data_IF_677580986393
#
_entry.id   IF_677580986393
#
_cell.length_a   1.000
_cell.length_b   1.000
_cell.length_c   1.000
_cell.angle_alpha   90.00
_cell.angle_beta   90.00
_cell.angle_gamma   90.00
#
_symmetry.space_group_name_H-M   'P 1'
#
loop_
_entity.id
_entity.type
_entity.pdbx_description
1 polymer ?
#
# COMPACT_ATOMS: atom_id res chain seq x y z
N UNK A 1 -4.91 28.08 -23.41
CA UNK A 1 -3.86 27.57 -22.40
C UNK A 1 -3.24 26.71 -23.07
N UNK A 2 -2.08 26.66 -21.94
CA UNK A 2 -0.98 25.62 -22.21
C UNK A 2 -1.45 24.01 -21.81
N UNK A 3 -1.49 22.98 -22.38
CA UNK A 3 -0.86 21.75 -21.91
C UNK A 3 0.09 20.92 -22.35
N UNK A 4 0.06 20.97 -20.88
CA UNK A 4 1.55 19.62 -21.00
C UNK A 4 1.48 18.22 -20.47
N UNK A 5 1.60 17.45 -21.17
CA UNK A 5 1.98 16.00 -20.89
C UNK A 5 2.74 15.38 -20.29
N UNK A 6 2.27 14.42 -19.24
CA UNK A 6 3.43 13.27 -18.56
C UNK A 6 2.73 11.78 -18.68
N UNK A 7 2.99 11.50 -17.49
CA UNK A 7 3.00 9.69 -17.16
C UNK A 7 2.05 9.84 -16.13
N UNK A 8 0.75 9.39 -15.83
CA UNK A 8 0.03 8.78 -15.15
C UNK A 8 0.89 7.98 -13.55
N UNK A 9 1.46 8.05 -12.58
CA UNK A 9 1.67 7.14 -11.86
C UNK A 9 0.79 6.28 -10.93
N UNK A 10 -0.20 7.36 -10.16
CA UNK A 10 -1.70 6.78 -10.03
C UNK A 10 -2.43 7.51 -10.94
N UNK A 11 -3.21 6.25 -10.90
CA UNK A 11 -4.54 6.68 -11.77
C UNK A 11 -5.83 7.42 -10.87
N UNK A 12 -6.48 7.89 -11.28
CA UNK A 12 -7.25 7.92 -10.60
C UNK A 12 -9.43 7.44 -11.27
N UNK A 13 -10.08 7.57 -10.09
CA UNK A 13 -11.49 6.95 -10.81
C UNK A 13 -12.00 8.80 -11.28
N UNK A 14 -11.64 9.71 -11.46
CA UNK A 14 -11.98 10.75 -11.85
C UNK A 14 -11.25 11.22 -13.01
N UNK A 15 -12.04 11.58 -14.52
CA UNK A 15 -10.80 11.50 -15.55
C UNK A 15 -10.34 12.96 -15.13
N UNK A 16 -11.40 14.09 -14.37
CA UNK A 16 -10.56 15.69 -14.67
C UNK A 16 -10.49 16.01 -13.03
N UNK A 17 -9.50 16.26 -12.72
CA UNK A 17 -8.94 17.29 -11.04
C UNK A 17 -8.90 18.41 -11.24
N UNK A 18 -9.10 19.37 -10.74
CA UNK A 18 -9.34 20.43 -10.70
C UNK A 18 -8.52 21.09 -9.06
N UNK A 19 -7.66 22.28 -9.18
CA UNK A 19 -7.49 22.48 -7.94
C UNK A 19 -6.24 23.94 -7.97
N UNK A 20 -5.50 24.23 -7.16
CA UNK A 20 -5.03 25.67 -6.97
C UNK A 20 -3.62 24.48 -6.83
N UNK A 21 -2.50 24.91 -7.39
CA UNK A 21 -1.06 24.36 -6.96
C UNK A 21 -0.64 25.02 -5.65
N UNK A 22 -0.21 23.52 -4.78
CA UNK A 22 0.37 23.47 -3.92
C UNK A 22 1.99 23.47 -3.69
N UNK A 23 2.96 24.26 -3.69
CA UNK A 23 4.47 24.16 -4.00
C UNK A 23 5.31 24.04 -2.54
N UNK A 24 4.23 23.82 -1.12
CA UNK A 24 4.97 23.49 -0.27
C UNK A 24 4.24 22.23 0.56
N UNK A 25 5.11 21.95 1.18
CA UNK A 25 5.04 20.13 1.94
C UNK A 25 3.73 20.44 3.59
N UNK A 26 3.25 21.76 3.16
CA UNK A 26 1.90 21.65 4.01
C UNK A 26 0.64 21.26 3.89
N UNK A 27 -0.52 20.62 4.24
CA UNK A 27 -1.42 20.37 3.95
C UNK A 27 -2.26 21.47 3.34
N UNK A 28 -2.88 21.45 2.27
CA UNK A 28 -4.18 22.66 2.03
C UNK A 28 -5.19 21.65 1.32
N UNK A 29 -6.35 21.91 1.41
CA UNK A 29 -7.30 20.61 1.55
C UNK A 29 -8.09 21.38 -0.20
N UNK A 30 -7.87 20.40 -0.70
CA UNK A 30 -8.65 20.57 -2.18
C UNK A 30 -7.18 21.23 -3.04
N UNK A 31 -6.12 21.17 -2.68
CA UNK A 31 -5.25 21.79 -3.35
C UNK A 31 -4.01 20.73 -4.33
N UNK A 32 -3.78 21.02 -5.38
CA UNK A 32 -2.68 20.11 -6.24
C UNK A 32 -1.73 19.95 -6.06
N UNK A 33 -1.03 19.22 -5.15
CA UNK A 33 0.33 18.88 -4.51
C UNK A 33 1.65 19.06 -6.01
N UNK A 34 2.50 20.31 -5.98
CA UNK A 34 3.49 20.07 -7.20
C UNK A 34 4.96 19.93 -6.00
N UNK A 35 5.56 19.02 -6.83
CA UNK A 35 6.85 18.27 -6.20
C UNK A 35 8.01 18.22 -6.93
N UNK A 36 8.84 17.88 -6.25
CA UNK A 36 10.06 17.15 -7.64
C UNK A 36 10.13 15.74 -7.15
N UNK A 37 9.91 14.94 -6.16
CA UNK A 37 9.86 13.72 -6.02
C UNK A 37 8.90 13.62 -4.68
N UNK A 38 7.43 12.29 -4.78
CA UNK A 38 7.18 12.10 -3.63
C UNK A 38 8.00 11.43 -2.43
N UNK A 39 8.01 11.82 -1.60
CA UNK A 39 8.37 11.13 -0.61
C UNK A 39 7.88 11.45 0.56
N UNK A 40 8.59 10.33 1.74
CA UNK A 40 7.68 10.10 3.25
C UNK A 40 7.59 11.97 3.92
N UNK A 41 8.30 12.92 3.94
CA UNK A 41 8.19 14.18 4.52
C UNK A 41 7.07 14.74 3.45
N UNK A 42 6.07 14.15 2.47
CA UNK A 42 5.05 14.39 1.53
C UNK A 42 3.77 14.35 1.88
N UNK A 43 3.69 12.94 3.36
CA UNK A 43 2.75 12.46 3.87
C UNK A 43 1.28 13.12 4.18
N UNK A 44 1.57 14.63 4.85
CA UNK A 44 0.39 15.34 5.66
C UNK A 44 0.16 15.82 4.50
N UNK A 45 0.75 16.58 3.41
CA UNK A 45 0.35 17.18 2.24
C UNK A 45 -0.68 16.63 1.55
N UNK A 46 0.05 15.24 0.96
CA UNK A 46 -1.05 14.59 0.24
C UNK A 46 -1.90 14.44 0.66
N UNK A 47 -2.32 14.22 2.27
CA UNK A 47 -3.58 13.82 3.01
C UNK A 47 -5.01 14.64 2.68
N UNK A 48 -4.72 16.28 2.57
CA UNK A 48 -5.32 17.13 1.80
C UNK A 48 -5.50 17.08 0.09
N UNK A 49 -4.11 16.77 -0.41
CA UNK A 49 -4.40 17.22 -1.81
C UNK A 49 -5.62 16.40 -2.34
N UNK A 50 -5.81 16.73 -4.10
CA UNK A 50 -6.67 16.19 -4.51
C UNK A 50 -6.29 15.45 -6.13
N UNK A 51 -4.74 15.71 -6.02
CA UNK A 51 -3.93 15.45 -6.88
C UNK A 51 -2.52 15.61 -7.12
N UNK A 52 -1.92 15.22 -7.16
CA UNK A 52 -0.22 15.36 -7.01
C UNK A 52 0.59 15.53 -8.54
N UNK A 53 1.42 16.68 -8.43
CA UNK A 53 1.82 16.78 -10.01
C UNK A 53 3.43 16.46 -9.21
N UNK A 54 4.47 15.86 -10.28
CA UNK A 54 5.89 16.01 -9.73
C UNK A 54 6.91 15.25 -11.03
N UNK A 55 8.01 15.40 -10.87
CA UNK A 55 8.76 15.24 -11.88
C UNK A 55 10.15 14.08 -11.94
N UNK A 56 9.47 13.23 -10.69
CA UNK A 56 10.64 12.00 -9.98
C UNK A 56 9.69 11.11 -9.64
N UNK A 57 9.73 10.00 -10.00
CA UNK A 57 8.86 8.82 -9.12
C UNK A 57 8.69 8.06 -10.08
N UNK A 58 8.43 6.80 -9.55
CA UNK A 58 7.71 5.47 -10.15
C UNK A 58 6.34 5.20 -9.64
N UNK A 59 5.76 4.29 -10.58
CA UNK A 59 4.18 3.60 -9.82
C UNK A 59 4.10 2.79 -8.71
N UNK A 60 5.00 2.34 -7.98
CA UNK A 60 4.67 1.93 -7.05
C UNK A 60 5.51 2.11 -5.97
N UNK A 61 5.92 3.23 -5.58
CA UNK A 61 6.88 3.77 -4.60
C UNK A 61 5.80 3.90 -3.35
N UNK A 62 6.11 4.17 -1.98
CA UNK A 62 5.76 3.93 -1.02
C UNK A 62 4.46 5.27 -0.79
N UNK A 63 5.00 6.58 -0.94
CA UNK A 63 3.60 8.10 -1.73
C UNK A 63 2.50 7.44 -2.33
N UNK A 64 3.16 7.24 -3.49
CA UNK A 64 2.27 6.74 -4.95
C UNK A 64 1.28 5.73 -4.03
N UNK A 65 1.57 4.18 -3.64
CA UNK A 65 0.98 3.64 -2.87
C UNK A 65 -0.22 4.27 -1.63
N UNK A 66 0.42 5.26 -1.03
CA UNK A 66 -0.80 5.94 0.03
C UNK A 66 -1.41 6.77 -1.28
N UNK A 67 -0.98 7.56 -2.30
CA UNK A 67 -1.92 8.14 -3.21
C UNK A 67 -2.87 7.15 -3.97
N UNK A 68 -2.79 5.94 -3.79
CA UNK A 68 -3.34 5.31 -4.62
C UNK A 68 -4.15 4.50 -3.69
N UNK A 69 -4.13 4.89 -2.42
CA UNK A 69 -5.12 3.80 -1.27
C UNK A 69 -5.79 4.81 -0.86
N UNK A 70 -6.11 6.49 -1.60
CA UNK A 70 -6.76 7.47 -1.31
C UNK A 70 -7.43 8.23 -2.66
N UNK A 71 -6.90 7.30 -3.91
CA UNK A 71 -7.79 7.40 -4.84
C UNK A 71 -7.49 9.18 -5.52
N UNK A 72 -5.90 9.45 -5.03
CA UNK A 72 -5.50 10.78 -5.26
C UNK A 72 -4.09 10.73 -6.87
N UNK A 73 -4.75 11.31 -7.85
CA UNK A 73 -4.02 10.82 -9.43
C UNK A 73 -2.43 11.71 -9.27
N UNK A 74 -1.48 10.78 -9.38
CA UNK A 74 -0.19 11.45 -9.58
C UNK A 74 0.32 11.43 -10.98
N UNK A 75 0.30 12.22 -11.53
CA UNK A 75 1.08 12.79 -12.46
C UNK A 75 2.13 13.27 -12.64
N UNK A 76 3.56 12.62 -13.84
CA UNK A 76 4.77 12.86 -13.63
C UNK A 76 4.58 13.67 -14.78
N UNK A 77 5.37 15.00 -14.85
CA UNK A 77 5.90 15.60 -15.98
C UNK A 77 7.30 15.90 -15.89
N UNK A 78 7.93 16.35 -17.24
CA UNK A 78 9.62 16.85 -17.06
C UNK A 78 9.81 17.96 -16.11
N UNK A 79 10.65 17.79 -15.52
CA UNK A 79 11.57 18.51 -14.57
C UNK A 79 11.14 20.25 -15.43
N UNK A 80 11.47 20.36 -16.64
CA UNK A 80 12.02 21.65 -17.39
C UNK A 80 9.97 22.06 -17.34
N UNK A 81 8.88 21.25 -17.16
CA UNK A 81 7.21 21.77 -17.21
C UNK A 81 7.17 21.81 -15.80
N UNK A 82 7.82 21.13 -14.68
CA UNK A 82 7.26 21.30 -13.26
C UNK A 82 7.41 23.03 -12.93
N UNK A 83 8.61 23.01 -13.13
CA UNK A 83 8.32 24.95 -12.82
C UNK A 83 7.72 25.60 -13.26
N UNK A 84 6.47 25.40 -14.79
CA UNK A 84 5.86 26.24 -14.73
C UNK A 84 4.50 26.33 -14.87
N UNK A 85 4.20 25.31 -13.85
CA UNK A 85 2.91 24.96 -13.31
C UNK A 85 2.92 25.30 -12.16
N UNK A 86 1.67 25.86 -12.22
CA UNK A 86 1.18 27.51 -11.12
C UNK A 86 -0.31 28.07 -11.24
N UNK A 87 -0.68 28.66 -10.11
CA UNK A 87 -2.13 28.64 -9.76
C UNK A 87 -2.82 28.24 -10.38
N UNK A 88 -4.11 27.86 -10.55
CA UNK A 88 -5.29 26.75 -11.08
C UNK A 88 -4.63 26.10 -12.15
N UNK A 89 -4.76 24.82 -11.85
CA UNK A 89 -4.93 23.56 -13.09
C UNK A 89 -6.11 22.64 -13.12
N UNK A 90 -5.98 22.15 -14.23
CA UNK A 90 -6.96 21.35 -14.79
C UNK A 90 -5.77 19.75 -15.30
N UNK A 91 -5.99 18.84 -14.22
CA UNK A 91 -5.51 17.58 -14.97
C UNK A 91 -6.60 16.49 -15.39
N UNK A 92 -5.75 16.15 -16.71
CA UNK A 92 -6.49 15.09 -17.08
C UNK A 92 -5.91 13.72 -17.27
N UNK A 93 -6.57 12.93 -16.32
CA UNK A 93 -5.88 11.46 -16.62
C UNK A 93 -6.41 11.04 -17.86
N UNK A 94 -7.36 10.95 -18.37
CA UNK A 94 -7.74 9.68 -19.57
C UNK A 94 -6.40 10.93 -20.61
N UNK A 95 -5.88 11.65 -20.29
CA UNK A 95 -4.78 12.84 -21.39
C UNK A 95 -3.36 12.24 -20.95
N UNK A 96 -3.58 12.19 -19.28
CA UNK A 96 -1.88 12.18 -19.21
C UNK A 96 -1.54 13.53 -19.22
N UNK A 97 -2.27 14.58 -18.90
CA UNK A 97 -1.54 16.00 -19.01
C UNK A 97 -2.34 16.75 -17.99
N UNK A 98 -1.68 17.95 -17.92
CA UNK A 98 -2.08 18.91 -17.27
C UNK A 98 -1.97 20.13 -18.09
N UNK A 99 -3.44 21.10 -17.68
CA UNK A 99 -3.77 22.67 -18.41
C UNK A 99 -3.42 23.66 -17.42
N UNK A 100 -2.87 24.43 -17.44
CA UNK A 100 -2.73 25.75 -16.97
C UNK A 100 -4.30 26.41 -16.98
N UNK A 101 -4.83 27.13 -15.45
CA UNK A 101 -6.21 27.11 -15.95
C UNK A 101 -7.40 26.45 -15.63
N UNK A 102 -8.62 26.63 -15.74
CA UNK A 102 -9.97 26.15 -15.44
C UNK A 102 -10.39 26.05 -17.03
N UNK A 103 -10.24 24.67 -17.85
CA UNK A 103 -10.86 24.38 -19.02
C UNK A 103 -11.71 23.22 -18.91
N UNK A 104 -12.56 23.88 -19.07
CA UNK A 104 -14.56 23.50 -19.22
C UNK A 104 -14.84 21.85 -18.63
N UNK A 105 -15.78 21.89 -18.94
CA UNK A 105 -16.66 20.33 -18.58
C UNK A 105 -16.41 19.60 -19.16
N UNK A 106 -15.88 18.57 -19.11
CA UNK A 106 -16.07 17.00 -19.60
C UNK A 106 -16.49 16.16 -19.21
N UNK A 107 -17.63 15.14 -19.30
CA UNK A 107 -18.31 14.17 -18.62
C UNK A 107 -17.53 13.25 -17.90
N UNK A 108 -17.74 12.79 -16.90
CA UNK A 108 -17.36 11.52 -16.52
C UNK A 108 -17.30 9.80 -17.16
N UNK A 109 -16.62 9.79 -17.53
CA UNK A 109 -16.49 8.25 -17.94
C UNK A 109 -16.52 7.14 -16.90
N UNK A 110 -17.01 6.59 -16.41
CA UNK A 110 -16.69 5.39 -15.69
C UNK A 110 -16.22 4.67 -16.25
N UNK A 111 -15.09 3.79 -15.71
CA UNK A 111 -14.24 2.45 -16.77
C UNK A 111 -15.07 1.56 -16.00
N UNK A 112 -15.44 0.91 -16.89
CA UNK A 112 -16.33 -0.35 -16.74
C UNK A 112 -14.97 -1.69 -16.62
N UNK A 113 -15.02 -2.30 -15.42
CA UNK A 113 -14.56 -3.75 -15.00
C UNK A 113 -15.04 -4.87 -15.46
N UNK A 114 -13.98 -5.94 -15.99
CA UNK A 114 -14.81 -7.09 -16.57
C UNK A 114 -15.04 -8.24 -15.67
N UNK A 115 -14.33 -7.43 -13.88
CA UNK A 115 -14.23 -8.34 -12.92
C UNK A 115 -15.63 -7.63 -11.64
N UNK A 116 -16.22 -8.32 -11.26
CA UNK A 116 -17.01 -7.94 -9.41
C UNK A 116 -16.72 -8.16 -8.19
N UNK A 117 -16.46 -7.86 -7.40
CA UNK A 117 -16.37 -7.98 -6.07
C UNK A 117 -16.72 -9.27 -5.50
N UNK A 118 -17.40 -10.35 -6.50
CA UNK A 118 -17.98 -11.80 -6.06
C UNK A 118 -16.80 -12.35 -6.57
N UNK A 119 -16.22 -11.99 -7.47
CA UNK A 119 -15.54 -12.89 -8.27
C UNK A 119 -13.91 -13.07 -7.81
N UNK A 120 -13.78 -12.04 -6.66
CA UNK A 120 -12.30 -11.84 -5.82
C UNK A 120 -12.28 -12.89 -4.71
N UNK A 121 -13.50 -13.59 -4.40
CA UNK A 121 -13.13 -14.87 -3.41
C UNK A 121 -13.44 -13.55 -2.02
N UNK A 122 -12.26 -13.43 -1.15
CA UNK A 122 -12.10 -12.71 0.07
C UNK A 122 -11.08 -11.60 -0.34
N UNK A 123 -11.44 -10.61 0.39
CA UNK A 123 -11.02 -8.99 0.00
C UNK A 123 -9.96 -8.70 0.87
N UNK A 124 -9.15 -8.47 0.78
CA UNK A 124 -7.96 -7.91 1.86
C UNK A 124 -8.06 -6.53 1.20
N UNK A 125 -8.32 -5.44 1.89
CA UNK A 125 -8.15 -3.98 1.33
C UNK A 125 -7.05 -3.35 2.49
N UNK A 126 -5.80 -2.63 1.28
CA UNK A 126 -4.68 -2.28 1.66
C UNK A 126 -5.50 -0.76 2.02
N UNK A 127 -5.05 -0.29 3.45
CA UNK A 127 -5.48 1.01 4.09
C UNK A 127 -3.73 1.53 4.66
N UNK A 128 -4.11 3.07 4.99
CA UNK A 128 -2.93 3.97 5.65
C UNK A 128 -3.63 3.93 7.35
N UNK A 129 -4.92 4.63 7.57
CA UNK A 129 -5.43 4.88 8.54
C UNK A 129 -6.96 4.21 8.84
N UNK A 130 -7.50 4.46 9.59
CA UNK A 130 -8.91 4.71 9.89
C UNK A 130 -10.10 5.19 8.94
N UNK A 131 -9.19 6.11 8.67
CA UNK A 131 -10.55 7.21 7.91
C UNK A 131 -10.89 6.12 6.22
N UNK A 132 -9.20 5.33 5.81
CA UNK A 132 -9.66 4.53 4.46
C UNK A 132 -10.45 3.43 5.02
N UNK A 133 -10.75 2.98 6.27
CA UNK A 133 -11.45 1.37 6.82
C UNK A 133 -13.07 2.06 6.87
N UNK A 134 -12.71 3.10 7.66
CA UNK A 134 -14.04 3.81 7.42
C UNK A 134 -15.15 4.55 6.45
N UNK A 135 -14.22 4.66 5.42
CA UNK A 135 -14.79 4.47 4.02
C UNK A 135 -15.11 3.74 3.51
N UNK A 136 -14.19 2.71 3.25
CA UNK A 136 -14.90 1.67 2.72
C UNK A 136 -16.23 1.09 3.48
N UNK A 137 -16.37 0.79 4.51
CA UNK A 137 -17.22 0.08 5.42
C UNK A 137 -18.48 0.91 5.01
N UNK A 138 -18.46 2.50 4.98
CA UNK A 138 -19.61 3.46 4.38
C UNK A 138 -19.86 3.16 2.87
N UNK A 139 -19.55 2.42 2.39
CA UNK A 139 -19.78 1.86 0.62
C UNK A 139 -21.20 1.38 0.81
N UNK A 140 -22.00 2.21 -0.19
CA UNK A 140 -23.75 1.75 -0.10
C UNK A 140 -23.90 0.48 -0.06
N UNK A 141 -23.57 -0.20 -1.39
CA UNK A 141 -23.38 -1.76 -1.51
C UNK A 141 -22.20 -2.37 -0.52
N UNK A 142 -22.58 -2.88 0.59
CA UNK A 142 -21.32 -3.40 1.76
C UNK A 142 -20.36 -4.48 0.70
N UNK A 143 -19.27 -4.08 0.68
CA UNK A 143 -18.79 -5.09 -0.11
C UNK A 143 -18.30 -6.29 0.70
N UNK A 144 -19.65 -7.49 0.84
CA UNK A 144 -19.52 -8.68 2.17
C UNK A 144 -18.51 -9.43 1.99
N UNK A 145 -17.34 -9.51 1.01
CA UNK A 145 -16.13 -9.66 0.75
C UNK A 145 -15.02 -9.41 1.38
N UNK A 146 -15.16 -8.01 1.57
CA UNK A 146 -14.08 -7.55 2.54
C UNK A 146 -14.19 -8.04 3.76
N UNK A 147 -13.05 -9.19 3.95
CA UNK A 147 -12.96 -9.80 5.34
C UNK A 147 -11.67 -9.19 5.80
N UNK A 148 -11.23 -8.83 5.76
CA UNK A 148 -10.03 -7.81 6.06
C UNK A 148 -9.00 -6.85 5.45
N UNK A 149 -8.44 -5.97 6.64
CA UNK A 149 -7.87 -4.86 6.34
C UNK A 149 -6.40 -5.05 6.60
N UNK A 150 -5.13 -4.45 5.61
CA UNK A 150 -3.62 -4.43 5.78
C UNK A 150 -3.44 -3.10 5.29
N UNK A 151 -3.29 -2.75 6.92
CA UNK A 151 -2.48 -1.72 7.24
C UNK A 151 -0.45 -2.12 7.07
N UNK A 152 0.35 -0.99 6.60
CA UNK A 152 1.98 -1.18 6.66
C UNK A 152 2.29 -0.22 8.13
N UNK A 153 3.10 -0.62 8.86
CA UNK A 153 3.70 0.10 9.89
C UNK A 153 4.63 1.49 9.60
N UNK A 154 4.90 1.53 8.51
CA UNK A 154 5.36 2.52 7.79
C UNK A 154 3.89 3.77 8.00
N UNK A 155 2.88 3.39 7.34
CA UNK A 155 2.37 4.19 7.59
C UNK A 155 1.66 4.69 8.62
N UNK A 156 1.48 3.69 9.86
CA UNK A 156 1.53 3.91 11.01
C UNK A 156 2.14 4.91 11.71
N UNK A 157 3.40 4.82 11.53
CA UNK A 157 4.55 5.74 11.58
C UNK A 157 4.59 6.91 11.42
N UNK A 158 4.04 7.29 9.91
CA UNK A 158 4.02 8.82 9.45
C UNK A 158 2.74 9.31 9.82
N UNK A 159 1.72 8.60 9.77
CA UNK A 159 0.54 8.88 10.35
C UNK A 159 0.14 9.30 11.99
N UNK A 160 1.60 8.47 12.59
CA UNK A 160 1.21 9.00 14.46
C UNK A 160 2.79 10.15 14.71
N UNK A 161 3.30 10.71 13.61
CA UNK A 161 4.34 11.63 13.59
C UNK A 161 5.76 10.84 14.01
N UNK A 162 5.57 9.56 13.91
CA UNK A 162 6.95 8.62 14.30
C UNK A 162 8.06 8.56 13.41
N UNK A 163 9.32 8.81 13.77
CA UNK A 163 10.29 8.16 13.14
C UNK A 163 10.89 6.75 13.97
N UNK A 164 10.83 5.85 13.51
CA UNK A 164 10.89 4.49 13.69
C UNK A 164 13.07 4.22 14.37
N UNK A 165 13.39 4.74 13.20
CA UNK A 165 15.00 4.49 13.51
C UNK A 165 15.40 5.39 14.83
N UNK A 166 14.98 6.72 15.04
CA UNK A 166 15.03 7.69 16.27
C UNK A 166 14.62 7.24 17.42
N UNK A 167 13.65 6.49 17.24
CA UNK A 167 12.66 5.87 18.54
C UNK A 167 13.84 4.51 18.84
N UNK A 168 13.81 3.62 18.01
CA UNK A 168 14.12 2.29 18.40
C UNK A 168 16.23 2.33 18.53
N UNK A 169 16.55 3.28 18.14
CA UNK A 169 17.76 3.78 18.33
C UNK A 169 18.18 4.67 19.59
N UNK A 170 17.18 5.21 20.59
CA UNK A 170 17.43 6.11 21.16
C UNK A 170 17.25 5.33 22.56
N UNK A 171 17.34 4.04 22.35
CA UNK A 171 17.45 2.84 23.51
C UNK A 171 15.77 2.00 24.40
N UNK A 172 16.04 1.19 25.06
CA UNK A 172 14.55 0.28 25.17
C UNK A 172 13.84 1.02 25.73
N UNK A 173 13.65 2.30 26.44
CA UNK A 173 12.81 3.05 27.08
C UNK A 173 11.75 3.90 25.73
N UNK A 174 12.77 4.23 24.50
CA UNK A 174 12.12 4.55 23.48
C UNK A 174 11.41 3.64 22.45
N UNK A 175 11.67 2.79 22.47
CA UNK A 175 11.23 1.50 21.66
C UNK A 175 9.75 1.07 22.41
N UNK A 176 9.60 0.97 23.94
CA UNK A 176 8.43 0.49 24.21
C UNK A 176 7.71 1.75 23.85
N UNK A 177 7.77 3.09 24.18
CA UNK A 177 7.16 4.33 23.58
C UNK A 177 6.85 4.43 22.46
N UNK A 178 7.55 3.97 21.30
CA UNK A 178 7.55 3.28 20.35
C UNK A 178 5.89 2.53 19.99
N UNK A 179 6.42 1.08 20.45
CA UNK A 179 5.78 -0.01 20.39
C UNK A 179 3.91 0.56 20.73
N UNK A 180 4.07 1.46 21.84
CA UNK A 180 2.97 2.02 22.59
C UNK A 180 1.90 3.05 21.51
N UNK A 181 2.88 4.04 20.98
CA UNK A 181 2.61 5.13 20.51
C UNK A 181 1.92 3.97 19.16
N UNK A 182 2.78 3.04 18.15
CA UNK A 182 1.79 1.72 16.90
C UNK A 182 0.84 1.48 17.64
N UNK A 183 0.57 0.55 18.92
CA UNK A 183 -0.71 0.36 19.44
C UNK A 183 -1.95 1.01 19.51
N UNK A 184 -1.63 2.22 19.76
CA UNK A 184 -2.88 3.46 19.86
C UNK A 184 -3.23 3.55 18.30
N UNK A 185 -2.51 3.65 17.53
CA UNK A 185 -3.05 3.67 16.17
C UNK A 185 -3.54 2.74 15.48
N UNK A 186 -3.67 1.44 15.78
CA UNK A 186 -3.96 0.03 15.61
C UNK A 186 -5.18 -0.03 15.78
N UNK A 187 -5.56 0.55 17.49
CA UNK A 187 -6.34 0.07 18.01
C UNK A 187 -7.68 1.12 17.17
N UNK A 188 -7.20 2.42 17.02
CA UNK A 188 -7.92 3.50 16.43
C UNK A 188 -8.20 2.65 15.18
N UNK A 189 -7.63 2.35 14.32
CA UNK A 189 -7.95 1.80 13.50
C UNK A 189 -9.12 0.50 13.23
N UNK A 190 -8.94 -0.10 14.58
CA UNK A 190 -9.77 -1.85 14.90
C UNK A 190 -11.21 -1.04 14.94
N UNK A 191 -11.20 0.08 15.78
CA UNK A 191 -12.98 0.84 16.02
C UNK A 191 -13.57 0.53 14.95
N UNK A 192 -12.90 0.87 13.86
CA UNK A 192 -13.75 1.39 12.40
C UNK A 192 -14.00 -0.08 11.48
N UNK A 193 -13.65 -0.88 12.45
CA UNK A 193 -13.90 -3.03 11.99
C UNK A 193 -15.54 -3.15 11.93
N UNK A 194 -15.95 -3.65 11.60
CA UNK A 194 -17.29 -4.86 11.48
C UNK A 194 -16.68 -5.85 12.14
N UNK A 195 -18.01 -6.37 12.65
CA UNK A 195 -17.29 -7.55 13.61
C UNK A 195 -16.97 -8.91 12.73
N UNK A 196 -17.44 -8.95 11.80
CA UNK A 196 -16.68 -10.02 10.60
C UNK A 196 -15.11 -9.68 10.18
N UNK A 197 -14.61 -8.87 10.20
CA UNK A 197 -13.50 -8.25 9.81
C UNK A 197 -12.34 -8.05 10.49
N UNK A 198 -11.12 -7.95 10.09
CA UNK A 198 -9.95 -8.57 11.32
C UNK A 198 -9.00 -7.00 10.05
N UNK A 199 -8.12 -6.92 11.22
CA UNK A 199 -6.95 -6.01 10.93
C UNK A 199 -5.47 -6.79 10.69
N UNK A 200 -4.35 -6.57 9.65
CA UNK A 200 -3.49 -7.20 9.47
C UNK A 200 -2.67 -6.40 9.48
N UNK A 201 -1.64 -5.92 10.03
CA UNK A 201 -0.54 -4.95 10.15
C UNK A 201 0.85 -5.88 9.73
N UNK A 202 1.79 -5.64 8.58
CA UNK A 202 2.63 -5.70 8.07
C UNK A 202 3.61 -4.99 9.08
N UNK A 203 4.44 -5.58 9.32
CA UNK A 203 5.83 -5.16 10.05
C UNK A 203 6.59 -4.14 9.52
N UNK A 204 7.74 -3.40 10.33
CA UNK A 204 8.33 -2.48 9.90
C UNK A 204 9.24 -3.12 8.42
N UNK A 205 8.76 -2.10 7.02
CA UNK A 205 9.97 -2.56 6.07
C UNK A 205 10.52 -1.15 5.45
N UNK A 206 11.07 -0.14 5.90
CA UNK A 206 11.61 0.69 5.79
C UNK A 206 13.10 0.80 5.13
N UNK A 207 13.06 1.34 3.88
CA UNK A 207 14.70 0.85 2.82
C UNK A 207 15.29 2.49 3.67
N UNK A 208 16.29 2.43 3.12
CA UNK A 208 17.28 2.86 3.87
C UNK A 208 17.07 4.71 2.85
N UNK A 209 16.86 4.34 2.23
CA UNK A 209 16.61 5.89 0.97
C UNK A 209 15.46 6.31 1.87
N UNK A 210 14.06 5.82 2.12
CA UNK A 210 12.88 6.49 2.67
C UNK A 210 13.41 6.59 3.96
N UNK A 211 14.44 6.37 4.81
CA UNK A 211 14.25 5.90 6.10
C UNK A 211 15.13 7.30 6.53
N UNK A 212 16.23 7.54 5.25
CA UNK A 212 17.16 8.80 5.51
C UNK A 212 16.05 10.10 5.01
N UNK A 213 15.22 9.94 5.15
CA UNK A 213 13.77 11.38 4.90
C UNK A 213 13.39 11.46 5.89
N UNK A 214 12.94 10.39 7.32
CA UNK A 214 11.93 10.50 7.71
C UNK A 214 12.95 10.63 9.38
N UNK A 215 14.22 10.35 9.12
CA UNK A 215 14.98 10.64 10.38
C UNK A 215 15.72 11.97 10.83
N UNK A 216 15.25 12.78 12.37
CA UNK A 216 15.79 13.55 12.47
C UNK A 216 17.22 13.46 13.46
N UNK A 217 17.61 12.57 14.13
CA UNK A 217 18.66 12.55 14.52
C UNK A 217 19.64 11.16 14.46
N UNK A 218 19.10 10.08 13.49
CA UNK A 218 20.13 9.42 13.48
C UNK A 218 20.82 9.23 12.15
N UNK A 219 22.21 9.14 12.08
CA UNK A 219 22.32 9.09 10.74
C UNK A 219 22.41 7.35 10.10
N UNK A 220 21.73 7.49 8.21
CA UNK A 220 21.39 6.34 7.85
C UNK A 220 22.38 6.02 6.83
N UNK A 221 23.30 5.29 6.82
CA UNK A 221 24.56 5.23 5.75
C UNK A 221 23.81 5.03 4.36
N UNK A 222 24.23 5.56 3.46
CA UNK A 222 23.46 5.13 1.87
C UNK A 222 23.80 3.70 1.83
N UNK A 223 22.82 3.34 1.35
CA UNK A 223 22.95 1.43 0.52
C UNK A 223 23.30 1.87 -1.06
N UNK A 224 24.24 1.21 -1.82
CA UNK A 224 24.34 1.14 -3.18
C UNK A 224 22.91 1.17 -3.68
N UNK A 225 21.59 0.28 -3.45
CA UNK A 225 20.91 -0.41 -3.91
C UNK A 225 19.92 -0.59 -2.82
N UNK A 226 19.06 0.60 -2.04
CA UNK A 226 18.12 0.02 -1.21
C UNK A 226 16.74 -0.78 -0.78
N UNK A 227 16.41 -1.14 -2.37
CA UNK A 227 15.74 -2.27 -2.64
C UNK A 227 16.28 -3.36 -2.59
N UNK A 228 17.23 -4.06 -2.55
CA UNK A 228 18.22 -5.14 -1.98
C UNK A 228 19.13 -5.24 -0.67
N UNK A 229 18.89 -4.11 -0.03
CA UNK A 229 19.57 -3.64 1.12
C UNK A 229 18.55 -4.19 2.63
N UNK A 230 19.41 -3.52 3.40
CA UNK A 230 18.50 -3.82 5.10
C UNK A 230 17.54 -3.33 5.31
N UNK A 231 16.29 -4.27 4.66
CA UNK A 231 15.16 -4.17 4.94
C UNK A 231 14.51 -4.99 5.27
N UNK A 232 13.09 -4.76 5.54
CA UNK A 232 11.93 -6.29 5.96
C UNK A 232 12.48 -7.23 7.11
N UNK A 233 12.08 -8.29 6.62
CA UNK A 233 13.16 -9.18 7.56
C UNK A 233 14.40 -9.43 8.09
N UNK A 234 15.05 -8.97 7.00
CA UNK A 234 16.84 -8.52 7.09
C UNK A 234 17.01 -7.79 8.69
N UNK A 235 16.06 -6.65 8.11
CA UNK A 235 16.45 -5.39 9.26
C UNK A 235 15.06 -5.54 11.06
N UNK A 236 14.55 -6.24 10.57
CA UNK A 236 13.71 -6.88 11.92
C UNK A 236 14.75 -7.67 12.56
N UNK A 237 15.38 -8.66 11.93
CA UNK A 237 16.45 -9.86 12.41
C UNK A 237 17.57 -8.94 13.03
N UNK A 238 17.92 -8.09 12.62
CA UNK A 238 19.53 -7.02 12.86
C UNK A 238 18.97 -5.92 13.95
N UNK A 239 17.68 -5.03 14.12
CA UNK A 239 17.29 -4.44 15.01
C UNK A 239 17.32 -4.60 16.10
N UNK A 240 18.46 -4.05 16.93
CA UNK A 240 18.32 -4.69 18.62
C UNK A 240 16.82 -4.46 19.73
N UNK A 241 16.35 -3.18 19.28
CA UNK A 241 15.27 -2.87 20.55
C UNK A 241 14.12 -3.44 19.76
N UNK A 242 13.64 -3.65 18.59
CA UNK A 242 12.67 -3.89 17.84
C UNK A 242 11.95 -5.10 18.69
N UNK A 243 12.35 -6.25 19.19
CA UNK A 243 11.91 -7.31 19.88
C UNK A 243 10.85 -6.69 20.97
N UNK A 244 11.61 -5.37 21.48
CA UNK A 244 11.04 -4.76 22.74
C UNK A 244 9.34 -3.75 22.53
N UNK A 245 9.67 -3.26 21.04
CA UNK A 245 8.92 -2.26 20.48
C UNK A 245 7.59 -3.38 20.78
N UNK A 246 7.86 -4.47 19.77
CA UNK A 246 6.81 -5.37 19.29
C UNK A 246 6.00 -5.95 20.32
N UNK A 247 6.88 -6.53 21.72
CA UNK A 247 6.03 -6.76 22.77
C UNK A 247 5.30 -5.58 23.50
N UNK A 248 5.52 -4.69 23.74
CA UNK A 248 5.00 -3.67 24.40
C UNK A 248 3.44 -2.90 23.30
N UNK A 249 4.17 -2.82 21.75
CA UNK A 249 2.64 -3.26 20.99
C UNK A 249 2.24 -4.01 21.19
N UNK A 250 1.69 -5.59 21.32
CA UNK A 250 1.25 -6.36 21.90
C UNK A 250 0.42 -6.75 22.66
N UNK A 251 1.31 -6.14 24.05
CA UNK A 251 0.70 -5.65 25.41
C UNK A 251 -0.48 -4.82 25.60
N UNK A 252 0.24 -3.49 24.70
CA UNK A 252 -0.96 -2.55 24.75
C UNK A 252 -2.40 -2.94 23.59
N UNK A 253 -2.07 -3.29 22.68
CA UNK A 253 -3.30 -3.72 22.06
C UNK A 253 -4.32 -4.86 22.92
N UNK A 254 -3.63 -5.47 23.33
CA UNK A 254 -4.74 -6.45 24.32
C UNK A 254 -5.21 -6.14 25.36
N UNK A 255 -4.32 -5.03 25.88
CA UNK A 255 -4.75 -4.00 27.23
C UNK A 255 -6.26 -3.27 26.77
N UNK A 256 -6.06 -2.58 25.44
CA UNK A 256 -6.68 -1.70 25.02
C UNK A 256 -8.53 -2.69 24.69
N UNK A 257 -8.04 -3.45 23.67
CA UNK A 257 -8.92 -4.47 22.47
C UNK A 257 -9.71 -5.19 23.44
N UNK A 258 -9.03 -6.19 24.77
CA UNK A 258 -9.42 -7.16 25.38
C UNK A 258 -9.99 -8.43 24.30
N UNK A 259 -10.60 -8.72 24.38
CA UNK A 259 -11.10 -10.18 23.54
C UNK A 259 -10.93 -9.32 22.08
N UNK A 260 -11.19 -8.77 21.32
CA UNK A 260 -10.93 -8.10 20.30
C UNK A 260 -9.55 -7.73 19.36
N UNK A 261 -8.52 -7.71 20.87
CA UNK A 261 -7.22 -8.08 20.13
C UNK A 261 -6.78 -9.52 19.41
N UNK A 262 -8.15 -10.46 19.25
CA UNK A 262 -8.00 -11.75 18.66
C UNK A 262 -8.07 -11.57 16.73
N UNK A 263 -8.61 -10.58 16.36
CA UNK A 263 -8.77 -9.83 15.62
C UNK A 263 -7.75 -8.90 14.53
N UNK A 264 -6.35 -9.15 15.29
CA UNK A 264 -5.33 -8.11 14.91
C UNK A 264 -4.47 -9.15 14.88
N UNK A 265 -3.60 -9.15 13.77
CA UNK A 265 -2.47 -10.41 13.38
C UNK A 265 -1.30 -9.45 12.44
N UNK A 266 -0.47 -9.99 12.41
CA UNK A 266 0.83 -9.46 11.53
C UNK A 266 1.52 -10.34 10.80
N UNK A 267 2.23 -9.54 9.82
CA UNK A 267 2.88 -10.25 8.57
C UNK A 267 3.99 -9.77 8.78
N UNK A 268 5.27 -10.59 8.29
CA UNK A 268 6.14 -10.73 8.47
C UNK A 268 7.02 -9.99 7.10
N UNK A 269 7.24 -8.73 6.62
CA UNK A 269 7.44 -8.43 5.28
C UNK A 269 9.15 -9.07 4.66
N UNK A 270 8.90 -8.94 3.18
CA UNK A 270 10.49 -9.40 2.77
C UNK A 270 11.24 -10.41 3.29
N UNK A 271 10.74 -11.33 3.14
CA UNK A 271 11.12 -13.04 3.66
C UNK A 271 11.54 -13.49 2.92
N UNK A 272 12.66 -14.72 3.09
CA UNK A 272 13.09 -15.86 1.86
C UNK A 272 12.72 -16.84 1.84
N UNK A 273 13.03 -17.34 3.21
CA UNK A 273 12.77 -18.64 3.88
C UNK A 273 12.59 -18.74 4.91
N UNK A 274 11.53 -20.59 5.68
CA UNK A 274 11.37 -20.67 6.33
C UNK A 274 12.32 -20.57 7.72
N UNK A 275 13.65 -20.27 7.52
CA UNK A 275 14.36 -20.27 8.36
C UNK A 275 14.86 -18.96 8.90
N UNK A 276 14.42 -17.82 7.81
CA UNK A 276 14.55 -16.46 8.76
C UNK A 276 13.02 -16.20 9.07
N UNK A 277 12.36 -17.08 8.97
CA UNK A 277 10.66 -16.78 9.42
C UNK A 277 10.33 -17.81 10.71
N UNK A 278 11.30 -18.60 10.64
CA UNK A 278 11.40 -19.11 12.40
C UNK A 278 12.13 -18.09 13.55
N UNK A 279 13.29 -18.11 12.50
CA UNK A 279 14.49 -17.05 13.43
C UNK A 279 13.62 -15.53 14.09
N UNK A 280 12.83 -14.79 13.49
CA UNK A 280 12.04 -14.24 13.51
C UNK A 280 10.93 -14.46 14.28
N UNK A 281 9.69 -15.08 14.37
CA UNK A 281 9.13 -15.87 15.22
C UNK A 281 9.34 -15.87 16.84
N UNK A 282 10.72 -16.58 16.64
CA UNK A 282 11.32 -16.74 18.02
C UNK A 282 11.91 -15.24 18.30
N UNK A 283 12.88 -14.22 17.40
CA UNK A 283 13.28 -13.24 18.16
C UNK A 283 12.16 -12.08 18.33
N UNK A 284 10.98 -12.30 18.29
CA UNK A 284 9.83 -11.47 18.08
C UNK A 284 9.13 -11.60 19.62
N UNK A 285 9.44 -13.30 19.92
CA UNK A 285 8.34 -13.60 21.01
C UNK A 285 7.00 -13.99 20.67
N UNK A 286 7.12 -14.44 19.79
CA UNK A 286 5.41 -14.76 18.72
C UNK A 286 5.15 -16.53 19.64
N UNK A 287 4.65 -16.84 20.05
CA UNK A 287 4.14 -18.08 20.55
C UNK A 287 3.52 -18.48 19.24
N UNK A 288 3.67 -20.29 19.38
CA UNK A 288 3.31 -21.23 18.55
C UNK A 288 1.31 -20.19 18.09
N UNK A 289 0.92 -20.62 19.46
CA UNK A 289 -0.89 -20.14 19.79
C UNK A 289 -1.54 -18.74 18.80
N UNK A 290 -0.45 -17.89 18.45
CA UNK A 290 -0.56 -16.41 17.73
C UNK A 290 -0.18 -16.92 15.97
N UNK A 291 -1.25 -16.06 15.46
CA UNK A 291 -1.12 -15.96 13.88
C UNK A 291 0.18 -14.88 13.57
N UNK A 292 0.84 -15.53 12.42
CA UNK A 292 1.85 -14.52 12.09
C UNK A 292 1.76 -14.91 10.44
N UNK A 293 1.60 -14.00 9.28
CA UNK A 293 1.85 -14.24 8.35
C UNK A 293 3.04 -14.18 7.43
N UNK A 294 3.17 -14.45 6.74
CA UNK A 294 4.51 -14.46 5.58
C UNK A 294 4.02 -13.64 4.76
N UNK A 295 4.45 -12.35 4.72
CA UNK A 295 4.79 -11.38 3.21
C UNK A 295 5.66 -12.06 2.14
N UNK A 296 4.82 -12.78 0.73
CA UNK A 296 5.64 -13.28 -0.17
C UNK A 296 6.29 -12.04 -1.40
N UNK A 297 7.50 -11.98 -1.48
CA UNK A 297 7.99 -10.29 -2.29
C UNK A 297 8.91 -10.92 -3.28
N UNK A 298 9.66 -12.10 -2.92
CA UNK A 298 10.86 -12.30 -3.20
C UNK A 298 10.75 -14.15 -4.45
N UNK A 299 11.21 -13.75 -5.13
CA UNK A 299 11.43 -15.56 -6.14
C UNK A 299 11.77 -16.43 -5.28
N UNK A 300 12.62 -16.35 -4.08
CA UNK A 300 13.15 -17.25 -3.31
C UNK A 300 12.03 -17.69 -2.11
N UNK A 301 11.30 -16.74 -1.67
CA UNK A 301 10.28 -16.84 -0.91
C UNK A 301 9.00 -17.66 -1.84
N UNK A 302 8.59 -17.49 -3.14
CA UNK A 302 8.03 -17.88 -4.03
C UNK A 302 7.92 -19.69 -3.94
N UNK A 303 9.18 -20.57 -3.69
CA UNK A 303 9.75 -21.31 -3.58
C UNK A 303 10.47 -22.08 -2.13
N UNK A 304 9.96 -21.34 -1.01
CA UNK A 304 10.21 -21.64 0.09
C UNK A 304 8.21 -21.50 0.83
N UNK A 305 7.38 -21.49 0.17
CA UNK A 305 5.85 -21.33 0.55
C UNK A 305 6.34 -22.70 1.41
N UNK A 306 6.24 -23.88 0.78
CA UNK A 306 5.54 -25.40 1.66
C UNK A 306 6.57 -25.17 2.85
N UNK A 307 7.55 -24.38 2.68
CA UNK A 307 8.07 -24.28 4.19
C UNK A 307 7.69 -23.34 5.01
N UNK A 308 7.46 -22.12 4.87
CA UNK A 308 6.68 -21.41 5.75
C UNK A 308 5.43 -21.76 6.42
N UNK A 309 4.80 -22.56 5.10
CA UNK A 309 3.71 -23.01 5.77
C UNK A 309 3.67 -24.40 7.09
N UNK A 310 5.05 -25.38 6.53
CA UNK A 310 5.18 -26.24 7.71
C UNK A 310 6.03 -25.41 8.98
N UNK A 311 6.22 -24.18 8.86
CA UNK A 311 6.57 -23.62 9.72
C UNK A 311 5.76 -22.61 10.55
N UNK A 312 4.48 -22.87 10.38
CA UNK A 312 3.40 -22.62 11.09
C UNK A 312 3.07 -20.58 10.67
N UNK A 313 3.27 -20.82 9.31
CA UNK A 313 2.61 -18.96 8.93
C UNK A 313 1.27 -19.65 8.96
N UNK A 314 0.41 -18.03 9.40
CA UNK A 314 -0.79 -18.60 9.69
C UNK A 314 -1.59 -18.14 8.38
N UNK A 315 -1.26 -17.71 7.52
CA UNK A 315 -1.78 -17.02 6.03
C UNK A 315 -0.79 -16.71 5.39
N UNK A 316 -0.79 -16.24 3.90
CA UNK A 316 0.17 -15.82 3.30
C UNK A 316 -0.35 -15.14 2.17
N UNK A 317 0.82 -13.59 1.83
CA UNK A 317 0.17 -12.29 1.06
C UNK A 317 0.99 -12.43 0.49
N UNK A 318 1.29 -12.07 -0.84
CA UNK A 318 1.81 -12.40 -1.80
C UNK A 318 2.11 -10.52 -2.71
N UNK A 319 3.29 -9.89 -2.40
CA UNK A 319 3.34 -8.70 -2.30
C UNK A 319 3.58 -8.50 -4.54
N UNK A 320 3.25 -8.22 -5.05
CA UNK A 320 3.03 -8.71 -6.60
C UNK A 320 4.37 -7.47 -6.85
N UNK A 321 4.32 -6.00 -6.02
CA UNK A 321 4.90 -4.95 -6.67
C UNK A 321 6.95 -5.59 -6.91
N UNK A 322 6.61 -6.21 -5.86
CA UNK A 322 8.49 -5.96 -5.74
C UNK A 322 8.52 -7.79 -6.20
N UNK A 323 7.96 -8.46 -5.98
CA UNK A 323 8.18 -9.80 -6.94
C UNK A 323 7.84 -9.74 -7.92
N UNK A 324 7.37 -9.09 -9.09
CA UNK A 324 7.79 -8.39 -10.59
C UNK A 324 8.98 -7.93 -10.83
N UNK A 325 9.75 -6.65 -9.80
CA UNK A 325 10.63 -6.19 -9.61
C UNK A 325 11.55 -7.47 -9.94
N UNK A 326 12.12 -8.30 -8.93
CA UNK A 326 12.54 -9.29 -9.16
C UNK A 326 12.83 -10.40 -9.61
N UNK A 327 11.72 -10.66 -10.24
CA UNK A 327 11.76 -11.63 -11.34
C UNK A 327 12.02 -11.14 -12.48
N UNK A 328 11.73 -9.75 -13.03
CA UNK A 328 12.31 -9.40 -14.13
C UNK A 328 13.46 -8.09 -14.14
N UNK A 329 14.14 -8.30 -12.81
CA UNK A 329 14.99 -7.51 -12.55
C UNK A 329 15.09 -5.79 -12.84
N UNK A 330 14.07 -5.78 -13.07
CA UNK A 330 13.21 -3.99 -13.59
C UNK A 330 12.67 -3.15 -11.99
N UNK A 331 13.82 -2.01 -11.98
CA UNK A 331 13.63 -0.99 -10.91
C UNK A 331 12.42 -0.46 -11.18
N UNK A 332 11.33 -0.24 -10.43
CA UNK A 332 9.67 -0.36 -10.78
C UNK A 332 9.54 1.27 -10.33
N UNK A 333 10.79 2.13 -9.76
CA UNK A 333 11.10 3.22 -9.50
C UNK A 333 11.77 3.95 -10.67
N UNK A 334 12.35 3.07 -11.74
CA UNK A 334 13.61 3.97 -12.66
C UNK A 334 12.24 4.01 -14.07
N UNK A 335 12.37 4.56 -14.56
CA UNK A 335 11.00 5.34 -15.66
C UNK A 335 11.79 4.50 -16.65
N UNK A 336 13.18 4.16 -16.98
CA UNK A 336 14.00 4.27 -18.08
C UNK A 336 13.70 2.36 -18.14
N UNK A 337 13.65 1.43 -17.50
CA UNK A 337 13.03 0.45 -17.54
C UNK A 337 11.70 0.26 -17.32
N UNK A 338 10.60 1.20 -17.41
CA UNK A 338 9.50 0.91 -16.85
C UNK A 338 8.43 0.08 -17.64
N UNK A 339 8.93 -0.38 -19.17
CA UNK A 339 8.82 -1.33 -20.25
C UNK A 339 9.26 -2.68 -19.90
N UNK A 340 10.33 -3.12 -19.20
CA UNK A 340 10.81 -3.94 -18.19
C UNK A 340 9.80 -4.63 -17.37
N UNK A 341 8.94 -3.89 -16.40
CA UNK A 341 8.44 -3.49 -15.33
C UNK A 341 6.84 -4.61 -16.02
N UNK A 342 6.86 -5.70 -16.26
CA UNK A 342 5.88 -6.63 -16.61
C UNK A 342 5.09 -7.34 -15.90
N UNK A 343 3.55 -7.16 -15.70
CA UNK A 343 3.02 -7.86 -14.04
C UNK A 343 2.57 -8.93 -14.86
N UNK A 344 2.08 -9.24 -15.98
CA UNK A 344 1.47 -10.15 -16.72
C UNK A 344 2.40 -11.40 -17.17
N UNK A 345 3.72 -10.74 -16.80
CA UNK A 345 5.28 -11.58 -17.81
C UNK A 345 4.71 -13.13 -17.78
N UNK A 346 5.36 -13.86 -18.64
CA UNK A 346 4.96 -15.94 -17.82
C UNK A 346 6.26 -15.83 -16.75
N UNK A 347 6.90 -15.29 -16.58
CA UNK A 347 7.55 -15.92 -15.30
C UNK A 347 7.04 -15.43 -14.14
N UNK A 348 6.59 -14.21 -14.33
CA UNK A 348 5.74 -13.77 -13.09
C UNK A 348 4.63 -14.76 -12.80
N UNK A 349 3.98 -14.55 -13.80
CA UNK A 349 2.22 -15.72 -13.69
C UNK A 349 3.33 -17.26 -13.12
N UNK A 350 4.15 -17.74 -13.77
CA UNK A 350 4.75 -18.88 -12.96
C UNK A 350 4.62 -18.77 -11.58
N UNK A 351 5.72 -17.98 -11.21
CA UNK A 351 5.69 -18.18 -9.85
C UNK A 351 4.69 -17.93 -8.99
N UNK A 352 3.64 -17.18 -9.27
CA UNK A 352 2.19 -16.29 -8.50
C UNK A 352 1.49 -18.03 -8.72
N UNK A 353 1.20 -18.68 -9.84
CA UNK A 353 1.13 -19.60 -9.47
C UNK A 353 0.99 -20.98 -8.71
N UNK A 354 2.98 -20.89 -8.65
CA UNK A 354 3.62 -21.54 -7.78
C UNK A 354 3.22 -21.79 -6.14
N UNK A 355 3.25 -20.08 -5.71
CA UNK A 355 2.91 -19.44 -4.19
C UNK A 355 1.57 -20.29 -4.15
N UNK A 356 0.29 -19.70 -4.74
CA UNK A 356 -0.76 -20.25 -4.70
C UNK A 356 -1.11 -21.45 -4.79
N UNK A 357 -0.63 -22.78 -5.78
CA UNK A 357 -0.54 -24.09 -5.47
C UNK A 357 -0.17 -24.34 -4.20
N UNK A 358 1.23 -24.31 -3.95
CA UNK A 358 2.01 -24.71 -2.37
C UNK A 358 0.89 -24.38 -1.04
N UNK A 359 0.54 -23.19 -1.18
CA UNK A 359 -0.30 -22.85 -0.01
C UNK A 359 -1.48 -23.40 0.15
N UNK A 360 -2.38 -23.92 -1.24
CA UNK A 360 -3.70 -24.64 -1.24
C UNK A 360 -3.48 -25.71 -0.46
N UNK A 361 -2.16 -26.44 -1.42
CA UNK A 361 -1.66 -28.09 -0.89
C UNK A 361 -1.73 -27.86 0.72
N UNK A 362 -1.33 -26.83 1.36
CA UNK A 362 -1.12 -27.06 2.51
C UNK A 362 -2.70 -26.07 3.42
N UNK A 363 -3.39 -25.81 2.83
CA UNK A 363 -4.64 -25.37 3.23
C UNK A 363 -4.74 -24.22 4.04
N UNK A 364 -3.29 -22.97 3.64
CA UNK A 364 -2.94 -22.11 4.22
C UNK A 364 -3.69 -20.93 3.47
N UNK A 365 -4.47 -20.08 4.09
CA UNK A 365 -5.18 -18.89 2.98
C UNK A 365 -3.94 -18.10 2.34
N UNK A 366 -4.34 -17.45 1.02
CA UNK A 366 -3.47 -16.73 0.33
C UNK A 366 -4.08 -15.62 -0.71
N UNK A 367 -3.57 -14.64 -0.13
CA UNK A 367 -4.05 -13.24 -0.49
C UNK A 367 -3.04 -12.57 -2.15
N UNK A 368 -3.57 -12.56 -2.90
CA UNK A 368 -2.43 -12.15 -4.52
C UNK A 368 -2.58 -10.60 -4.41
N UNK A 369 -1.65 -9.70 -3.90
CA UNK A 369 -2.07 -8.25 -4.07
C UNK A 369 -2.16 -7.81 -5.87
N UNK A 370 -3.22 -7.27 -6.55
CA UNK A 370 -3.38 -6.99 -7.62
C UNK A 370 -3.51 -5.46 -7.65
N UNK A 371 -3.06 -4.59 -8.67
CA UNK A 371 -4.13 -3.66 -9.21
C UNK A 371 -4.97 -3.88 -9.68
N UNK A 372 -6.10 -2.94 -9.91
CA UNK A 372 -7.59 -2.55 -10.54
C UNK A 372 -6.96 -3.17 -11.84
N UNK A 373 -6.18 -3.08 -12.83
CA UNK A 373 -6.07 -3.02 -14.55
C UNK A 373 -5.30 -4.27 -14.03
N UNK A 374 -5.37 -4.74 -13.52
CA UNK A 374 -4.30 -6.37 -13.78
C UNK A 374 -5.46 -7.50 -13.43
N UNK A 375 -6.38 -6.92 -12.30
CA UNK A 375 -7.14 -8.01 -11.26
C UNK A 375 -7.90 -8.96 -12.42
N UNK A 376 -8.53 -8.95 -13.47
CA UNK A 376 -9.35 -9.61 -14.47
C UNK A 376 -8.41 -10.73 -14.90
N UNK A 377 -7.15 -10.57 -15.20
CA UNK A 377 -6.45 -11.23 -15.77
C UNK A 377 -5.80 -11.96 -14.35
N UNK A 378 -5.58 -11.90 -12.97
CA UNK A 378 -5.33 -12.60 -12.02
C UNK A 378 -6.08 -13.27 -11.92
N UNK A 379 -7.50 -12.90 -11.25
CA UNK A 379 -8.75 -13.75 -11.33
C UNK A 379 -8.83 -15.13 -11.74
N UNK A 380 -8.58 -14.99 -13.63
CA UNK A 380 -8.62 -15.82 -14.10
C UNK A 380 -7.44 -16.85 -14.15
N UNK A 381 -6.37 -16.36 -13.79
CA UNK A 381 -4.83 -17.04 -14.22
C UNK A 381 -5.06 -18.16 -12.19
N UNK A 382 -5.07 -17.30 -11.36
CA UNK A 382 -4.94 -17.69 -10.26
C UNK A 382 -5.99 -18.17 -9.58
N UNK A 383 -5.73 -19.28 -9.15
CA UNK A 383 -6.88 -19.86 -7.67
C UNK A 383 -6.66 -19.21 -6.17
N UNK A 384 -6.66 -18.40 -6.26
CA UNK A 384 -6.14 -17.37 -4.41
C UNK A 384 -7.27 -17.63 -3.96
N UNK A 385 -7.42 -17.43 -2.72
CA UNK A 385 -8.50 -17.63 -1.76
C UNK A 385 -8.86 -16.30 -1.72
N UNK A 386 -8.04 -14.93 -1.71
CA UNK A 386 -8.75 -13.74 -2.01
C UNK A 386 -7.38 -12.87 -2.93
N UNK A 387 -8.41 -11.71 -2.57
CA UNK A 387 -7.06 -10.90 -3.58
C UNK A 387 -6.97 -9.27 -2.25
N UNK A 388 -5.73 -8.88 -2.40
CA UNK A 388 -5.95 -7.85 -1.98
C UNK A 388 -5.71 -6.46 -2.83
N UNK A 389 -6.27 -5.31 -3.12
CA UNK A 389 -5.88 -4.34 -3.28
C UNK A 389 -5.80 -2.76 -2.62
N UNK A 390 -5.87 -1.86 -3.43
CA UNK A 390 -6.16 -0.33 -2.51
C UNK A 390 -7.60 -0.03 -2.65
N UNK A 391 -8.12 0.54 -1.00
CA UNK A 391 -9.16 1.19 -0.77
C UNK A 391 -10.19 1.92 -1.74
N UNK A 392 -9.11 2.82 -2.73
CA UNK A 392 -9.66 3.57 -3.57
C UNK A 392 -10.60 2.68 -4.88
N UNK A 393 -9.48 1.77 -5.16
CA UNK A 393 -9.63 0.90 -6.46
C UNK A 393 -10.67 -0.35 -5.91
N UNK A 394 -11.00 -0.54 -4.79
CA UNK A 394 -12.36 -1.17 -4.04
C UNK A 394 -13.60 -0.22 -4.51
N UNK A 395 -13.46 1.06 -3.96
CA UNK A 395 -14.04 1.96 -4.21
C UNK A 395 -15.11 2.07 -5.80
N UNK A 396 -13.78 2.37 -6.77
CA UNK A 396 -13.68 2.49 -8.11
C UNK A 396 -14.85 1.17 -8.74
N UNK A 397 -14.46 0.26 -8.23
CA UNK A 397 -15.03 -1.34 -8.61
C UNK A 397 -16.38 -1.50 -8.27
N UNK A 398 -16.41 -1.11 -7.11
CA UNK A 398 -17.92 -0.95 -6.40
C UNK A 398 -19.09 0.30 -7.31
N UNK A 399 -18.08 1.40 -7.29
CA UNK A 399 -19.25 2.25 -8.28
C UNK A 399 -19.31 2.43 -9.90
N UNK A 400 -18.69 1.33 -10.32
CA UNK A 400 -18.53 0.38 -11.83
C UNK A 400 -20.10 -0.18 -12.10
N UNK A 401 -20.20 -0.85 -10.74
CA UNK A 401 -21.31 -2.23 -10.71
C UNK A 401 -22.72 -1.11 -10.42
N UNK A 402 -22.54 0.02 -10.09
CA UNK A 402 -24.30 1.19 -10.02
C UNK A 402 -24.48 1.13 -11.61
N UNK A 403 -25.24 1.04 -11.70
CA UNK A 403 -26.60 1.62 -12.79
C UNK A 403 -26.23 2.84 -13.03
N UNK A 404 -26.16 3.54 -14.14
CA UNK A 404 -25.83 4.87 -14.39
C UNK A 404 -27.23 5.51 -14.23
N UNK A 405 -27.05 6.90 -13.76
CA UNK A 405 -28.21 7.59 -13.31
C UNK A 405 -28.95 8.08 -14.54
N UNK A 406 -30.27 7.34 -14.35
CA UNK A 406 -31.29 7.47 -15.79
C UNK A 406 -31.27 9.41 -15.61
N UNK A 407 -30.50 9.97 -16.74
CA UNK A 407 -30.83 10.89 -17.22
C UNK A 407 -32.61 11.29 -17.71
N UNK A 408 -33.11 11.46 -16.44
CA UNK A 408 -34.48 12.09 -17.16
C UNK A 408 -34.45 12.85 -17.95
N UNK A 409 -34.20 13.00 -19.27
CA UNK A 409 -35.00 14.07 -20.16
C UNK A 409 -35.78 14.79 -20.05
N UNK A 410 -36.00 15.84 -19.38
CA UNK A 410 -37.42 16.88 -19.45
C UNK A 410 -38.12 16.71 -20.69
N UNK A 411 -38.84 16.08 -20.18
CA UNK A 411 -40.08 16.37 -21.80
C UNK A 411 -40.78 17.47 -21.62
N UNK A 412 -39.45 18.25 -23.22
CA UNK A 412 -40.20 19.56 -23.40
C UNK A 412 -41.62 19.23 -24.52
#
# INVERSE_FOLDING_TARGET
>A
MREIFGVMLVESPSVIVRGVCNHTRKPVDGAVLVVDALDPGCYDAITGSSAVICSGGGRTGHMESLCRSRGIPVLRVDRADLGQIAGHVTIRTDRQSVTLGDAGSAGQSAKSFAVTPADLGSICVVVADATDVHAVNALPDRVEQVTSFFVREEFVCLSAGLSPLDALRSGPGQAEQYGAAIAAELCTIAAELLPTQRLVMRLLDLRSDDAARITNGVEVGPEPNPDLGLHGARWLLAERHYPRAFRALRARVRERLGPDAARLSFAVPFINDQDEYRQLRRRLGVPASMPLAAFIETPAAVHSVAGFCAAGAAELFVGTKDLVQFYLAADRKNHLVASSYQTRHPAVMAGLRQAVAAARDAAIPVHVFALLADMDHYVRQLAADGFMMCAAELQQLARSLQPEPKHHRPFG
#
